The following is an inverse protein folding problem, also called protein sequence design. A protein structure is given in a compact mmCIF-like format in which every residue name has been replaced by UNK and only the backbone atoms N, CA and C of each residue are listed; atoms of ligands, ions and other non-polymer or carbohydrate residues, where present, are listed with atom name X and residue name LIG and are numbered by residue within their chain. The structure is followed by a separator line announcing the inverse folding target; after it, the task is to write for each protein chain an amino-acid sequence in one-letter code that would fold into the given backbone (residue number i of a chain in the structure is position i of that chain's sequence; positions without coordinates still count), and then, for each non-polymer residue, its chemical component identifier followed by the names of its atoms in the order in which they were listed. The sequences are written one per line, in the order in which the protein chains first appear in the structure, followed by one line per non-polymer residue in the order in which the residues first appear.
data_IF_542184040477
#
_entry.id   IF_542184040477
#
_cell.length_a   1.000
_cell.length_b   1.000
_cell.length_c   1.000
_cell.angle_alpha   90.00
_cell.angle_beta   90.00
_cell.angle_gamma   90.00
#
_symmetry.space_group_name_H-M   'P 1'
#
loop_
_entity.id
_entity.type
_entity.pdbx_description
1 polymer ?
#
# COMPACT_ATOMS: atom_id res chain seq x y z
N UNK A 1 -33.78 -50.33 7.96
CA UNK A 1 -32.91 -51.97 7.75
C UNK A 1 -32.38 -51.15 6.52
N UNK A 2 -30.97 -51.19 6.38
CA UNK A 2 -29.90 -51.13 5.48
C UNK A 2 -28.76 -50.54 5.67
N UNK A 3 -28.07 -51.25 6.53
CA UNK A 3 -26.87 -50.91 6.82
C UNK A 3 -25.52 -50.97 5.78
N UNK A 4 -25.02 -49.90 5.73
CA UNK A 4 -23.42 -49.96 4.27
C UNK A 4 -22.31 -49.75 5.15
N UNK A 5 -21.21 -50.83 5.03
CA UNK A 5 -20.38 -50.93 6.04
C UNK A 5 -19.34 -50.42 5.60
N UNK A 6 -18.57 -49.72 6.45
CA UNK A 6 -16.91 -49.27 6.30
C UNK A 6 -16.15 -50.14 5.88
N UNK A 7 -15.67 -49.38 4.36
CA UNK A 7 -14.05 -49.91 4.35
C UNK A 7 -12.97 -49.17 4.87
N UNK A 8 -12.34 -50.00 6.15
CA UNK A 8 -10.73 -48.99 6.56
C UNK A 8 -9.77 -49.65 5.10
N UNK A 9 -9.26 -48.47 4.76
CA UNK A 9 -7.84 -48.90 3.99
C UNK A 9 -6.72 -48.43 4.99
N UNK A 10 -6.14 -49.54 5.02
CA UNK A 10 -4.99 -50.01 5.41
C UNK A 10 -3.33 -49.61 4.90
N UNK A 11 -2.59 -49.18 5.58
CA UNK A 11 -1.21 -48.45 4.75
C UNK A 11 -0.34 -50.06 4.73
N UNK A 12 0.54 -49.71 3.79
CA UNK A 12 1.49 -51.19 3.66
C UNK A 12 2.68 -50.56 4.10
N UNK A 13 3.16 -51.37 5.17
CA UNK A 13 4.11 -51.40 5.79
C UNK A 13 5.56 -51.85 4.87
N UNK A 14 6.67 -51.20 5.43
CA UNK A 14 8.13 -51.12 4.98
C UNK A 14 9.19 -52.05 3.83
N UNK A 15 10.46 -50.77 3.97
CA UNK A 15 11.30 -51.03 3.51
C UNK A 15 12.72 -50.91 4.39
N UNK A 16 13.15 -51.96 4.84
CA UNK A 16 14.27 -52.09 5.22
C UNK A 16 15.25 -52.51 4.40
N UNK A 17 16.43 -52.26 4.30
CA UNK A 17 17.84 -52.53 4.22
C UNK A 17 18.62 -51.66 3.43
N UNK A 18 19.75 -51.71 4.98
CA UNK A 18 21.24 -52.37 4.40
C UNK A 18 22.25 -51.80 3.55
N UNK A 19 22.92 -51.16 3.94
CA UNK A 19 24.58 -51.26 3.72
C UNK A 19 25.34 -50.68 5.05
N UNK A 20 25.88 -51.92 5.38
CA UNK A 20 27.11 -51.39 6.26
C UNK A 20 28.17 -51.76 5.58
N UNK A 21 29.48 -50.91 5.67
CA UNK A 21 31.25 -51.20 4.95
C UNK A 21 31.97 -50.27 5.23
N UNK A 22 32.75 -50.14 6.29
CA UNK A 22 34.17 -50.18 6.79
C UNK A 22 34.49 -48.40 6.33
N UNK A 23 35.19 -48.02 7.72
CA UNK A 23 36.08 -47.34 7.98
C UNK A 23 37.37 -47.81 7.29
N UNK A 24 37.98 -46.56 7.38
CA UNK A 24 39.53 -46.00 7.49
C UNK A 24 39.62 -44.94 7.29
N UNK A 25 40.32 -44.10 8.07
CA UNK A 25 41.17 -43.16 8.77
C UNK A 25 41.64 -42.02 7.57
N UNK A 26 41.97 -40.57 7.58
CA UNK A 26 42.47 -39.69 7.42
C UNK A 26 42.37 -38.51 7.99
N UNK A 27 42.83 -38.62 8.78
CA UNK A 27 43.32 -37.29 9.79
C UNK A 27 43.97 -35.85 8.50
N UNK A 28 43.45 -34.80 8.32
CA UNK A 28 43.99 -33.76 8.05
C UNK A 28 43.07 -32.94 8.13
N UNK A 29 43.82 -31.71 9.12
CA UNK A 29 43.17 -30.79 9.75
C UNK A 29 42.06 -29.50 8.25
N UNK A 30 41.06 -29.57 8.42
CA UNK A 30 39.71 -28.61 8.36
C UNK A 30 39.50 -27.64 9.28
N UNK A 31 39.74 -26.36 8.96
CA UNK A 31 39.19 -25.00 10.09
C UNK A 31 37.99 -25.37 9.91
N UNK A 32 37.52 -25.19 11.01
CA UNK A 32 36.07 -25.11 11.78
C UNK A 32 35.60 -23.67 11.63
N UNK A 33 34.65 -24.13 10.23
CA UNK A 33 33.90 -22.95 9.57
C UNK A 33 32.77 -23.12 10.30
N UNK A 34 32.27 -21.92 11.75
CA UNK A 34 31.27 -22.46 11.97
C UNK A 34 30.32 -21.15 11.36
N UNK A 35 29.61 -22.01 10.65
CA UNK A 35 28.61 -21.27 10.01
C UNK A 35 27.46 -21.16 11.23
N UNK A 36 27.48 -19.52 11.98
CA UNK A 36 26.18 -19.29 12.45
C UNK A 36 25.15 -19.32 11.81
N UNK A 37 24.90 -20.45 12.02
CA UNK A 37 22.86 -20.39 11.60
C UNK A 37 22.82 -19.59 12.53
N UNK A 38 22.19 -18.82 12.37
CA UNK A 38 21.21 -17.51 13.15
C UNK A 38 20.23 -18.53 13.20
N UNK A 39 19.96 -19.04 14.33
CA UNK A 39 18.85 -19.70 14.23
C UNK A 39 17.55 -18.57 14.69
N UNK A 40 16.47 -18.09 13.32
CA UNK A 40 15.39 -17.10 14.01
C UNK A 40 15.04 -18.18 15.14
N UNK A 41 15.02 -17.27 16.42
CA UNK A 41 14.18 -17.73 17.08
C UNK A 41 12.72 -17.73 16.75
N UNK A 42 12.29 -18.63 17.16
CA UNK A 42 10.85 -18.62 16.67
C UNK A 42 10.31 -17.98 18.31
N UNK A 43 9.73 -16.77 17.43
CA UNK A 43 9.21 -15.55 18.26
C UNK A 43 7.92 -16.86 19.36
N UNK A 44 7.59 -16.85 20.71
CA UNK A 44 6.46 -17.63 20.91
C UNK A 44 5.76 -16.26 21.19
N UNK A 45 4.77 -16.43 20.46
CA UNK A 45 3.54 -15.36 20.18
C UNK A 45 2.64 -15.72 21.58
N UNK A 46 2.35 -15.16 22.07
CA UNK A 46 1.48 -14.38 23.62
C UNK A 46 0.72 -14.22 22.76
N UNK A 47 -0.69 -15.03 22.89
CA UNK A 47 -1.90 -14.73 22.32
C UNK A 47 -2.75 -14.28 23.71
N UNK A 48 -3.38 -13.28 23.77
CA UNK A 48 -4.16 -12.76 25.11
C UNK A 48 -5.83 -13.25 24.15
N UNK A 49 -6.65 -13.87 24.53
CA UNK A 49 -8.16 -13.95 24.18
C UNK A 49 -8.69 -12.10 24.86
N UNK A 50 -9.50 -11.54 23.98
CA UNK A 50 -10.44 -10.43 24.74
C UNK A 50 -11.94 -10.73 24.02
N UNK A 51 -12.71 -10.67 24.44
CA UNK A 51 -14.02 -10.54 23.39
C UNK A 51 -14.18 -11.22 22.35
N UNK A 52 -13.72 -13.03 22.52
CA UNK A 52 -13.31 -13.89 21.34
C UNK A 52 -12.49 -13.50 20.36
N UNK A 53 -11.29 -12.23 20.42
CA UNK A 53 -10.44 -12.51 19.40
C UNK A 53 -9.15 -12.07 20.10
N UNK A 54 -8.37 -13.01 18.95
CA UNK A 54 -7.07 -13.13 19.05
C UNK A 54 -6.16 -11.68 18.86
N UNK A 55 -5.13 -11.40 20.24
CA UNK A 55 -4.34 -10.25 20.24
C UNK A 55 -3.13 -10.63 20.65
N UNK A 56 -2.28 -10.32 20.02
CA UNK A 56 -0.60 -10.09 20.16
C UNK A 56 -0.11 -8.83 20.68
N UNK A 57 0.78 -8.95 22.15
CA UNK A 57 1.14 -7.52 22.55
C UNK A 57 1.87 -7.33 21.22
N UNK A 58 2.27 -5.42 21.36
CA UNK A 58 3.02 -4.89 20.37
C UNK A 58 4.66 -5.64 20.72
N UNK A 59 5.34 -5.86 21.81
CA UNK A 59 6.64 -6.24 21.65
C UNK A 59 6.68 -7.57 20.72
N UNK A 60 5.78 -8.44 21.05
CA UNK A 60 5.77 -9.46 20.02
C UNK A 60 6.02 -9.42 18.96
N UNK A 61 4.95 -8.59 18.28
CA UNK A 61 5.01 -8.18 16.91
C UNK A 61 6.52 -7.78 16.47
N UNK A 62 7.09 -6.37 17.39
CA UNK A 62 8.09 -5.80 16.98
C UNK A 62 9.55 -6.69 17.35
N UNK A 63 9.22 -8.00 17.71
CA UNK A 63 10.66 -8.87 18.13
C UNK A 63 10.29 -9.98 16.84
N UNK A 64 9.05 -10.15 16.54
CA UNK A 64 9.11 -11.21 15.51
C UNK A 64 9.30 -10.58 13.77
N UNK A 65 9.31 -9.13 13.66
CA UNK A 65 9.97 -8.73 12.44
C UNK A 65 11.42 -7.70 12.79
N UNK A 66 11.89 -8.42 13.66
CA UNK A 66 13.79 -7.84 14.52
C UNK A 66 13.73 -6.36 14.93
N UNK A 67 12.43 -5.66 15.24
CA UNK A 67 12.53 -4.15 15.24
C UNK A 67 12.92 -4.19 16.65
N UNK A 68 14.13 -2.91 16.52
CA UNK A 68 14.67 -3.08 18.40
C UNK A 68 13.75 -1.64 18.68
N UNK A 69 13.67 -1.59 20.09
CA UNK A 69 12.39 -0.49 20.40
C UNK A 69 13.60 0.58 20.81
N UNK A 70 12.93 1.85 20.23
CA UNK A 70 13.31 3.21 20.13
C UNK A 70 12.87 3.99 21.20
N UNK A 71 13.37 5.32 21.43
CA UNK A 71 12.60 6.46 22.15
C UNK A 71 11.60 6.91 21.39
N UNK A 72 10.62 6.65 22.30
CA UNK A 72 8.96 7.33 21.65
C UNK A 72 9.09 8.60 21.70
N UNK A 73 8.39 9.17 21.11
CA UNK A 73 7.81 11.07 20.58
C UNK A 73 7.78 11.33 22.46
N UNK A 74 6.39 10.58 22.56
CA UNK A 74 5.76 10.73 24.23
C UNK A 74 5.43 9.21 24.59
N UNK A 75 5.34 9.69 25.93
CA UNK A 75 5.43 8.43 27.04
C UNK A 75 4.82 7.48 26.76
N UNK A 76 3.15 7.73 26.24
CA UNK A 76 2.06 6.86 25.72
C UNK A 76 2.88 5.83 24.36
N UNK A 77 3.82 6.32 24.05
CA UNK A 77 4.30 5.48 22.88
C UNK A 77 4.80 4.36 22.88
N UNK A 78 4.87 3.57 21.97
CA UNK A 78 5.88 2.11 21.39
C UNK A 78 6.58 2.90 20.43
N UNK A 79 7.96 2.56 20.29
CA UNK A 79 8.65 3.06 18.80
C UNK A 79 9.43 1.56 18.36
N UNK A 80 9.36 1.32 17.48
CA UNK A 80 10.49 0.28 16.98
C UNK A 80 11.38 0.46 15.75
N UNK A 81 12.26 -0.12 15.60
CA UNK A 81 13.21 0.31 13.66
C UNK A 81 13.90 -0.63 13.96
N UNK A 82 14.62 -0.89 12.48
CA UNK A 82 15.52 -1.50 12.65
C UNK A 82 16.68 -0.65 11.43
N UNK A 83 16.29 0.37 11.56
CA UNK A 83 16.61 1.75 10.78
C UNK A 83 16.49 1.62 9.30
N UNK A 84 15.54 1.07 8.76
CA UNK A 84 14.84 0.78 7.70
C UNK A 84 13.53 0.76 7.70
N UNK A 85 12.83 -0.15 8.52
CA UNK A 85 11.63 -0.22 8.70
C UNK A 85 11.18 0.37 10.35
N UNK A 86 9.87 0.90 10.59
CA UNK A 86 9.66 1.44 11.60
C UNK A 86 8.12 0.86 12.65
N UNK A 87 8.05 1.17 13.45
CA UNK A 87 6.48 0.84 13.95
C UNK A 87 6.34 1.29 15.06
N UNK A 88 5.48 2.18 15.15
CA UNK A 88 4.94 3.39 16.31
C UNK A 88 3.66 3.38 16.18
N UNK A 89 3.22 2.88 17.93
CA UNK A 89 2.06 2.74 18.68
C UNK A 89 1.28 3.31 19.63
N UNK A 90 0.40 4.25 19.52
CA UNK A 90 0.75 5.10 20.51
C UNK A 90 -0.97 5.80 21.00
N UNK A 91 -0.99 7.03 20.73
CA UNK A 91 -2.23 7.64 21.53
C UNK A 91 -3.65 6.90 20.48
N UNK A 92 -3.70 7.33 19.24
CA UNK A 92 -4.87 6.93 18.84
C UNK A 92 -5.39 5.43 18.67
N UNK A 93 -6.47 4.89 19.51
CA UNK A 93 -6.45 3.86 19.73
C UNK A 93 -6.83 2.66 18.45
N UNK A 94 -7.02 3.33 17.48
CA UNK A 94 -6.81 2.47 16.29
C UNK A 94 -5.98 3.29 14.90
N UNK A 95 -5.00 4.06 15.29
CA UNK A 95 -4.40 4.23 14.47
C UNK A 95 -2.62 3.95 15.22
N UNK A 96 -2.12 3.53 14.37
CA UNK A 96 -0.10 3.06 14.41
C UNK A 96 0.36 3.58 12.95
N UNK A 97 1.57 4.17 13.30
CA UNK A 97 2.57 4.47 12.05
C UNK A 97 3.19 3.08 11.57
N UNK A 98 3.56 3.25 10.51
CA UNK A 98 4.34 2.36 9.66
C UNK A 98 4.94 3.03 8.50
N UNK A 99 6.31 2.79 8.74
CA UNK A 99 7.49 3.49 8.00
C UNK A 99 7.04 5.14 7.13
N UNK A 100 6.79 5.88 8.63
CA UNK A 100 6.00 7.28 8.07
C UNK A 100 5.11 7.38 7.78
N UNK A 101 4.13 6.07 7.79
CA UNK A 101 2.96 6.30 7.20
C UNK A 101 1.99 6.14 8.24
N UNK A 102 1.06 6.98 8.64
CA UNK A 102 -0.42 6.56 9.54
C UNK A 102 -1.34 5.49 8.80
N UNK A 103 -1.30 4.65 9.68
CA UNK A 103 -2.20 3.37 9.21
C UNK A 103 -3.69 2.89 9.96
N UNK A 104 -4.78 3.13 9.63
CA UNK A 104 -5.84 2.86 11.02
C UNK A 104 -5.91 1.07 10.61
N UNK A 105 -6.10 0.85 11.85
CA UNK A 105 -6.70 -0.62 12.44
C UNK A 105 -7.75 -1.20 12.16
N UNK A 106 -7.85 -1.92 11.73
CA UNK A 106 -9.75 -2.01 12.16
C UNK A 106 -10.21 -3.01 13.39
N UNK A 107 -9.55 -2.83 13.98
CA UNK A 107 -9.97 -2.86 15.86
C UNK A 107 -8.77 -2.11 16.53
N UNK A 108 -9.37 -1.46 17.93
CA UNK A 108 -8.69 -1.02 18.80
C UNK A 108 -7.34 -1.40 19.33
N UNK A 109 -6.14 -0.86 19.60
CA UNK A 109 -5.11 -1.17 20.22
C UNK A 109 -5.77 -1.58 21.94
N UNK A 110 -5.42 -2.07 22.43
CA UNK A 110 -5.65 -2.57 23.94
C UNK A 110 -4.70 -2.40 24.62
N UNK A 111 -4.80 -1.54 25.95
CA UNK A 111 -4.19 -1.70 26.66
C UNK A 111 -4.48 -2.83 28.12
N UNK A 112 -3.72 -3.48 28.36
CA UNK A 112 -4.04 -4.69 29.43
C UNK A 112 -2.69 -4.78 30.10
N UNK A 113 -2.24 -4.81 31.23
CA UNK A 113 -1.85 -5.75 32.39
C UNK A 113 -0.31 -4.55 31.61
N UNK A 114 -0.11 -3.66 31.91
CA UNK A 114 0.74 -2.61 31.37
C UNK A 114 1.25 -2.63 29.59
N UNK A 115 0.54 -3.85 28.66
CA UNK A 115 1.15 -4.28 27.59
C UNK A 115 0.18 -3.73 26.67
N UNK A 116 0.69 -3.32 25.78
CA UNK A 116 -0.34 -2.62 24.25
C UNK A 116 -0.51 -4.08 23.72
N UNK A 117 -1.66 -4.10 23.00
CA UNK A 117 -2.16 -5.21 22.39
C UNK A 117 -2.89 -4.76 21.24
N UNK A 118 -2.27 -5.84 19.74
CA UNK A 118 -2.88 -5.60 18.57
C UNK A 118 -3.71 -6.72 17.75
N UNK A 119 -5.05 -7.01 17.54
CA UNK A 119 -5.68 -7.73 17.14
C UNK A 119 -4.79 -8.93 15.73
N UNK A 120 -4.84 -9.91 16.18
CA UNK A 120 -3.79 -10.97 14.98
C UNK A 120 -4.86 -10.65 13.63
N UNK A 121 -6.00 -10.24 13.00
CA UNK A 121 -6.75 -9.91 12.34
C UNK A 121 -5.85 -8.48 11.98
N UNK A 122 -5.71 -7.40 12.33
CA UNK A 122 -4.89 -6.50 12.16
C UNK A 122 -3.54 -6.79 11.80
N UNK A 123 -2.68 -7.58 12.66
CA UNK A 123 -1.24 -8.04 11.74
C UNK A 123 -1.34 -8.33 10.75
N UNK A 124 -2.30 -9.53 10.25
CA UNK A 124 -2.36 -10.54 9.21
C UNK A 124 -2.88 -9.23 7.75
N UNK A 125 -3.85 -8.43 8.42
CA UNK A 125 -4.02 -7.43 7.54
C UNK A 125 -3.99 -5.72 6.94
N UNK A 126 -3.23 -5.36 7.92
CA UNK A 126 -2.29 -3.99 8.22
C UNK A 126 -0.99 -3.75 8.40
N UNK A 127 -0.46 -4.47 9.47
CA UNK A 127 1.10 -4.65 9.67
C UNK A 127 1.67 -5.45 8.79
N UNK A 128 1.56 -6.62 8.44
CA UNK A 128 2.65 -7.56 7.97
C UNK A 128 2.28 -7.24 6.01
N UNK A 129 1.25 -6.59 5.28
CA UNK A 129 1.24 -6.04 4.46
C UNK A 129 2.61 -4.73 4.28
N UNK A 130 2.64 -4.00 5.28
CA UNK A 130 3.38 -2.68 5.50
C UNK A 130 4.82 -3.21 5.35
N UNK A 131 4.76 -3.99 6.55
CA UNK A 131 6.35 -4.18 7.32
C UNK A 131 6.73 -4.94 6.02
N UNK A 132 6.46 -6.01 5.71
CA UNK A 132 6.89 -6.82 4.26
C UNK A 132 6.34 -6.85 3.03
N UNK A 133 6.12 -5.70 2.14
CA UNK A 133 5.21 -5.80 1.24
C UNK A 133 5.79 -6.65 0.36
N UNK A 134 6.75 -7.02 0.43
CA UNK A 134 7.22 -7.92 -1.19
C UNK A 134 6.75 -9.81 -0.93
N UNK A 135 6.50 -9.83 0.97
CA UNK A 135 5.73 -11.27 0.69
C UNK A 135 4.64 -11.63 0.22
N UNK A 136 3.72 -10.16 0.31
CA UNK A 136 2.42 -10.34 -0.26
C UNK A 136 2.12 -11.31 -1.51
N UNK A 137 1.73 -12.83 -1.39
CA UNK A 137 1.34 -13.34 -2.13
C UNK A 137 0.83 -13.38 -3.43
N UNK A 138 -0.98 -12.67 -3.12
CA UNK A 138 -1.63 -11.81 -4.27
C UNK A 138 -1.30 -10.20 -4.76
N UNK A 139 -0.31 -10.58 -5.62
CA UNK A 139 -0.21 -9.13 -6.19
C UNK A 139 -0.27 -9.66 -7.93
N UNK A 140 -1.33 -9.06 -8.28
CA UNK A 140 -1.48 -9.32 -9.49
C UNK A 140 -0.70 -8.48 -10.13
N UNK A 141 -0.17 -8.53 -11.43
CA UNK A 141 0.75 -7.77 -12.20
C UNK A 141 -0.37 -6.74 -13.37
N UNK A 142 -0.03 -5.86 -13.49
CA UNK A 142 -0.67 -4.81 -14.12
C UNK A 142 -0.06 -3.75 -14.91
N UNK A 143 -0.56 -3.79 -16.28
CA UNK A 143 0.14 -2.54 -17.69
C UNK A 143 -0.74 -1.75 -17.72
N UNK A 144 -1.86 -1.13 -16.67
CA UNK A 144 -3.30 -0.68 -17.34
C UNK A 144 -3.35 -0.15 -15.65
N UNK A 145 -3.65 1.51 -16.26
CA UNK A 145 -3.77 2.30 -14.61
C UNK A 145 -5.44 2.87 -15.10
N UNK A 146 -6.92 2.39 -14.41
CA UNK A 146 -7.76 2.90 -14.51
C UNK A 146 -8.04 4.41 -13.61
N UNK A 147 -8.00 5.61 -14.44
CA UNK A 147 -8.46 6.44 -13.49
C UNK A 147 -9.59 6.92 -13.52
N UNK A 148 -10.14 7.48 -12.24
CA UNK A 148 -11.83 8.00 -12.32
C UNK A 148 -11.23 9.10 -11.18
N UNK A 149 -12.13 10.10 -12.41
CA UNK A 149 -12.52 11.57 -11.65
C UNK A 149 -13.56 11.44 -10.90
N UNK A 150 -13.80 11.71 -9.55
CA UNK A 150 -14.88 11.95 -9.18
C UNK A 150 -15.66 12.52 -9.37
N UNK A 151 -17.19 12.51 -9.11
CA UNK A 151 -18.32 13.21 -9.48
C UNK A 151 -18.04 13.65 -11.06
N UNK A 152 -19.12 14.71 -11.55
CA UNK A 152 -19.34 14.58 -12.89
C UNK A 152 -20.35 15.57 -13.29
N UNK A 153 -20.77 16.53 -14.25
CA UNK A 153 -21.93 16.82 -15.15
C UNK A 153 -22.56 17.57 -13.62
N UNK A 154 -24.19 16.87 -13.19
CA UNK A 154 -24.50 17.31 -12.78
C UNK A 154 -24.30 16.89 -11.01
N UNK A 155 -23.68 16.45 -10.35
CA UNK A 155 -23.03 16.14 -9.06
C UNK A 155 -21.83 16.95 -9.33
N UNK A 156 -22.00 17.74 -8.11
CA UNK A 156 -20.65 19.01 -8.19
C UNK A 156 -19.57 18.30 -7.06
N UNK A 157 -20.07 17.37 -6.25
CA UNK A 157 -19.40 17.02 -5.13
C UNK A 157 -19.33 18.38 -4.21
N UNK A 158 -17.65 18.29 -3.33
CA UNK A 158 -17.87 18.92 -2.31
C UNK A 158 -17.65 20.59 -3.49
N UNK A 159 -18.13 21.66 -2.23
CA UNK A 159 -17.99 23.17 -3.38
C UNK A 159 -16.75 23.51 -2.08
N UNK A 160 -16.15 24.75 -2.35
CA UNK A 160 -15.22 25.13 -2.21
C UNK A 160 -15.58 26.64 -2.38
N UNK A 161 -15.04 27.92 -2.00
CA UNK A 161 -15.03 29.36 -2.33
C UNK A 161 -14.66 29.65 -3.40
N UNK A 162 -13.76 28.60 -4.06
CA UNK A 162 -13.10 28.89 -5.64
C UNK A 162 -13.37 27.86 -6.46
N UNK A 163 -13.90 26.87 -6.25
CA UNK A 163 -14.73 25.93 -7.24
C UNK A 163 -15.45 24.59 -6.58
N UNK A 164 -15.38 23.65 -7.41
CA UNK A 164 -16.43 22.74 -7.20
C UNK A 164 -15.49 21.39 -7.49
N UNK A 165 -15.99 20.43 -6.57
CA UNK A 165 -14.72 18.95 -6.63
C UNK A 165 -14.41 18.48 -7.87
N UNK A 166 -15.44 18.01 -8.73
CA UNK A 166 -15.70 17.80 -10.08
C UNK A 166 -14.80 18.23 -11.28
N UNK A 167 -14.68 19.72 -10.80
CA UNK A 167 -13.36 20.49 -11.75
C UNK A 167 -12.14 20.20 -11.45
N UNK A 168 -11.83 20.20 -10.34
CA UNK A 168 -10.71 19.64 -9.52
C UNK A 168 -10.30 18.46 -9.66
N UNK A 169 -10.97 17.32 -9.35
CA UNK A 169 -10.60 15.67 -9.68
C UNK A 169 -10.46 16.01 -11.32
N UNK A 170 -11.40 16.24 -12.18
CA UNK A 170 -11.21 16.19 -13.79
C UNK A 170 -9.52 16.69 -13.99
N UNK A 171 -9.25 17.80 -13.45
CA UNK A 171 -7.79 18.20 -13.90
C UNK A 171 -6.61 17.44 -13.47
N UNK A 172 -7.05 16.97 -12.22
CA UNK A 172 -5.58 15.98 -11.46
C UNK A 172 -6.12 14.68 -12.17
N UNK A 173 -6.95 14.26 -12.61
CA UNK A 173 -7.01 12.87 -13.72
C UNK A 173 -6.39 12.65 -14.77
N UNK A 174 -6.13 14.47 -15.46
CA UNK A 174 -5.72 14.56 -16.83
C UNK A 174 -4.11 14.73 -16.57
N UNK A 175 -3.42 15.61 -14.96
CA UNK A 175 -2.33 15.20 -15.08
C UNK A 175 -1.58 14.13 -14.89
N UNK A 176 -2.45 13.52 -14.08
CA UNK A 176 -2.13 12.03 -13.56
C UNK A 176 -1.58 11.16 -15.02
N UNK A 177 -2.77 11.02 -15.47
CA UNK A 177 -2.71 10.55 -16.85
C UNK A 177 -1.50 10.79 -17.75
N UNK A 178 -1.13 12.15 -17.87
CA UNK A 178 -0.02 12.61 -19.07
C UNK A 178 1.33 12.18 -18.07
N UNK A 179 1.18 12.32 -16.66
CA UNK A 179 2.82 11.47 -15.89
C UNK A 179 2.64 9.83 -15.80
N UNK A 180 1.63 9.62 -15.99
CA UNK A 180 1.51 7.88 -16.33
C UNK A 180 1.98 7.44 -17.56
N UNK A 181 1.09 7.95 -18.50
CA UNK A 181 1.58 7.59 -19.97
C UNK A 181 3.29 8.30 -20.37
N UNK A 182 3.70 9.38 -20.03
CA UNK A 182 4.90 9.25 -19.61
C UNK A 182 5.89 8.89 -19.12
N UNK A 183 5.16 7.49 -18.47
CA UNK A 183 6.39 6.63 -17.62
C UNK A 183 5.93 5.37 -18.72
N UNK A 184 5.07 5.39 -19.43
CA UNK A 184 5.26 4.08 -20.25
C UNK A 184 3.85 3.50 -20.10
N UNK A 185 3.20 3.52 -18.83
CA UNK A 185 1.98 3.08 -18.30
C UNK A 185 0.71 3.14 -20.15
N UNK A 186 -0.37 2.12 -20.06
CA UNK A 186 -1.27 2.69 -20.59
C UNK A 186 -2.79 3.19 -19.35
N UNK A 187 -3.28 3.87 -19.89
CA UNK A 187 -4.12 4.79 -18.90
C UNK A 187 -6.06 4.95 -19.63
N UNK A 188 -6.70 4.43 -18.82
CA UNK A 188 -7.78 4.50 -19.35
C UNK A 188 -8.76 5.28 -18.03
N UNK A 189 -9.71 6.36 -18.59
CA UNK A 189 -10.10 7.90 -17.63
C UNK A 189 -11.40 6.57 -17.68
N UNK A 190 -12.28 7.09 -16.22
CA UNK A 190 -13.92 7.27 -16.69
C UNK A 190 -14.87 8.06 -17.36
N UNK A 191 -14.00 9.27 -17.40
CA UNK A 191 -14.42 10.40 -17.78
C UNK A 191 -13.29 11.21 -18.22
N UNK A 192 -13.18 11.77 -18.94
CA UNK A 192 -12.17 12.92 -19.73
C UNK A 192 -12.92 14.40 -19.71
N UNK A 193 -14.19 14.74 -19.55
CA UNK A 193 -14.92 15.74 -19.46
C UNK A 193 -15.47 15.92 -18.59
N UNK A 194 -17.00 16.98 -18.52
CA UNK A 194 -17.66 17.49 -17.30
C UNK A 194 -19.10 16.62 -17.67
N UNK A 195 -18.75 14.96 -17.70
CA UNK A 195 -20.21 14.37 -17.84
C UNK A 195 -20.24 13.83 -16.25
N UNK A 196 -21.31 13.30 -15.87
CA UNK A 196 -22.03 12.56 -14.70
C UNK A 196 -21.52 10.95 -15.37
N UNK A 197 -20.77 10.22 -14.28
CA UNK A 197 -21.00 8.73 -14.21
C UNK A 197 -21.30 8.40 -12.76
N UNK A 198 -22.30 7.20 -12.78
CA UNK A 198 -23.07 6.59 -12.20
C UNK A 198 -21.86 5.75 -11.09
N UNK A 199 -21.73 5.57 -9.92
CA UNK A 199 -20.77 4.75 -8.75
C UNK A 199 -20.66 3.56 -9.92
N UNK A 200 -21.85 3.05 -9.61
CA UNK A 200 -21.61 1.45 -10.01
C UNK A 200 -21.12 1.18 -11.70
N UNK A 201 -21.60 2.25 -12.42
CA UNK A 201 -20.50 2.18 -13.65
C UNK A 201 -19.15 2.24 -13.93
N UNK A 202 -18.74 3.44 -13.10
CA UNK A 202 -17.41 3.20 -12.95
C UNK A 202 -16.54 1.59 -12.54
N UNK A 203 -17.20 1.50 -11.52
CA UNK A 203 -16.76 0.08 -11.01
C UNK A 203 -16.85 -0.93 -12.38
N UNK A 204 -17.65 -0.65 -13.26
CA UNK A 204 -17.86 -1.67 -14.40
C UNK A 204 -17.73 -1.40 -15.26
N UNK A 205 -17.11 -0.20 -15.78
CA UNK A 205 -15.93 0.01 -16.77
C UNK A 205 -14.64 -0.82 -16.41
N UNK A 206 -13.59 -0.08 -15.28
CA UNK A 206 -13.04 -0.75 -14.32
C UNK A 206 -12.79 -2.18 -14.65
N UNK A 207 -13.95 -3.00 -14.41
CA UNK A 207 -13.82 -4.30 -14.37
C UNK A 207 -13.75 -5.12 -15.73
N UNK A 208 -13.86 -4.30 -16.92
CA UNK A 208 -13.56 -4.52 -18.24
C UNK A 208 -12.34 -4.45 -18.31
N UNK A 209 -11.14 -3.94 -17.85
CA UNK A 209 -9.66 -3.64 -18.18
C UNK A 209 -9.13 -4.73 -17.40
N UNK A 210 -8.61 -5.68 -18.31
CA UNK A 210 -7.76 -6.53 -17.60
C UNK A 210 -6.60 -6.34 -16.91
N UNK A 211 -5.52 -6.81 -16.34
CA UNK A 211 -4.64 -6.76 -16.16
C UNK A 211 -4.24 -5.12 -15.48
N UNK A 212 -5.00 -4.65 -14.94
CA UNK A 212 -5.21 -3.14 -14.30
C UNK A 212 -5.21 -2.95 -12.71
N UNK A 213 -5.14 -1.69 -12.35
CA UNK A 213 -5.23 -0.84 -11.39
C UNK A 213 -6.34 0.08 -11.39
N UNK A 214 -7.12 0.08 -9.99
CA UNK A 214 -8.36 1.57 -10.03
C UNK A 214 -8.04 2.38 -9.12
N UNK A 215 -7.56 3.63 -9.57
CA UNK A 215 -6.91 4.97 -8.91
C UNK A 215 -8.43 5.95 -8.96
N UNK A 216 -9.47 6.45 -7.72
CA UNK A 216 -10.01 7.51 -7.69
C UNK A 216 -9.18 8.48 -7.06
N UNK A 217 -10.03 9.74 -7.52
CA UNK A 217 -9.39 10.79 -6.98
C UNK A 217 -10.47 11.39 -6.18
N UNK A 218 -10.14 12.26 -5.45
CA UNK A 218 -11.51 13.46 -4.39
C UNK A 218 -10.92 14.85 -4.09
N UNK A 219 -11.58 15.18 -3.44
CA UNK A 219 -11.49 15.86 -2.39
C UNK A 219 -12.57 16.43 -1.41
N UNK A 220 -12.29 15.74 0.06
CA UNK A 220 -12.74 15.91 1.10
C UNK A 220 -13.27 17.44 1.03
N UNK A 221 -14.80 16.98 1.52
CA UNK A 221 -15.51 17.96 3.03
C UNK A 221 -15.45 17.67 4.19
N UNK A 222 -16.06 19.00 5.08
CA UNK A 222 -16.14 18.37 6.62
C UNK A 222 -17.46 19.07 6.63
N UNK A 223 -18.20 18.72 7.56
CA UNK A 223 -19.87 19.35 7.98
C UNK A 223 -19.15 20.67 9.54
N UNK A 224 -18.07 20.42 9.46
CA UNK A 224 -17.92 21.16 11.16
C UNK A 224 -16.91 22.05 10.94
N UNK A 225 -17.35 22.84 9.60
CA UNK A 225 -16.41 23.84 9.27
C UNK A 225 -15.26 23.66 8.34
N UNK A 226 -14.34 24.98 8.32
CA UNK A 226 -12.90 24.97 7.77
C UNK A 226 -11.96 24.33 8.63
N UNK A 227 -11.59 23.74 9.56
CA UNK A 227 -10.69 22.96 10.38
C UNK A 227 -9.73 21.59 9.96
N UNK A 228 -10.45 20.74 9.23
CA UNK A 228 -10.10 19.50 8.93
C UNK A 228 -9.01 19.76 7.50
N UNK A 229 -8.14 19.68 7.68
CA UNK A 229 -7.07 19.41 6.92
C UNK A 229 -6.16 17.88 6.36
N UNK A 230 -5.83 17.93 5.24
CA UNK A 230 -4.37 16.84 5.18
C UNK A 230 -5.48 15.90 3.82
N UNK A 231 -4.02 14.91 3.62
CA UNK A 231 -4.18 14.03 2.64
C UNK A 231 -4.44 12.46 3.09
N UNK A 232 -5.74 12.25 2.70
CA UNK A 232 -5.63 10.90 2.71
C UNK A 232 -6.50 9.81 1.83
N UNK A 233 -5.80 8.29 1.89
CA UNK A 233 -6.10 7.39 1.11
C UNK A 233 -7.12 6.06 1.44
N UNK A 234 -7.96 5.71 0.73
CA UNK A 234 -8.99 4.79 0.95
C UNK A 234 -8.73 3.34 0.43
N UNK A 235 -8.46 2.10 0.85
CA UNK A 235 -8.54 0.99 0.57
C UNK A 235 -9.64 0.17 0.84
N UNK A 236 -10.41 -0.64 -0.03
CA UNK A 236 -11.78 -1.74 0.78
C UNK A 236 -11.14 -1.93 2.16
N UNK A 237 -12.32 -2.20 2.64
CA UNK A 237 -12.45 -2.48 4.02
C UNK A 237 -12.34 -4.13 3.95
N UNK A 238 -11.50 -4.78 5.00
CA UNK A 238 -11.42 -6.00 5.00
C UNK A 238 -12.93 -6.96 5.12
N UNK A 239 -12.53 -7.97 4.64
CA UNK A 239 -13.86 -8.91 5.22
C UNK A 239 -13.65 -9.35 6.66
N UNK A 240 -14.95 -8.71 7.79
CA UNK A 240 -14.94 -8.94 8.94
C UNK A 240 -14.45 -7.49 9.62
N UNK A 241 -14.21 -6.47 9.10
CA UNK A 241 -13.81 -5.34 9.80
C UNK A 241 -15.23 -4.35 9.12
N UNK A 242 -15.41 -3.77 9.73
CA UNK A 242 -16.18 -2.15 10.01
C UNK A 242 -14.94 -1.16 9.31
N UNK A 243 -15.22 -0.57 8.36
CA UNK A 243 -15.06 0.68 7.74
C UNK A 243 -14.54 1.91 8.76
N UNK A 244 -12.99 2.65 8.87
CA UNK A 244 -12.46 3.13 9.89
C UNK A 244 -13.58 4.23 10.42
N UNK A 245 -14.20 5.04 9.73
CA UNK A 245 -15.43 6.26 10.30
C UNK A 245 -16.33 5.36 10.53
N UNK A 246 -16.71 4.04 10.77
CA UNK A 246 -17.80 3.65 10.73
C UNK A 246 -18.14 3.32 12.39
N UNK A 247 -19.09 4.08 13.13
CA UNK A 247 -19.05 3.94 14.83
C UNK A 247 -20.14 2.20 14.72
N UNK A 248 -20.62 1.57 13.76
CA UNK A 248 -21.23 0.69 14.07
C UNK A 248 -20.69 -0.44 13.38
N UNK A 249 -21.75 -1.91 13.56
CA UNK A 249 -21.54 -3.13 13.14
C UNK A 249 -22.62 -3.21 12.04
N UNK A 250 -22.04 -3.21 10.70
CA UNK A 250 -23.06 -3.44 9.72
C UNK A 250 -22.84 -5.09 8.98
N UNK A 251 -23.61 -6.01 8.79
CA UNK A 251 -24.10 -6.85 8.25
C UNK A 251 -23.24 -6.94 7.17
N UNK A 252 -23.04 -6.01 5.99
CA UNK A 252 -22.45 -6.32 5.10
C UNK A 252 -20.68 -6.14 5.41
N UNK A 253 -20.55 -6.28 6.32
CA UNK A 253 -18.87 -6.58 7.20
C UNK A 253 -18.27 -7.79 6.66
N UNK A 254 -19.75 -8.64 7.12
CA UNK A 254 -19.17 -9.86 7.12
C UNK A 254 -19.50 -11.11 5.76
N UNK A 255 -19.98 -9.54 4.66
CA UNK A 255 -19.88 -10.30 2.99
C UNK A 255 -18.32 -10.30 2.40
N UNK A 256 -18.55 -10.80 1.62
CA UNK A 256 -17.34 -11.29 0.85
C UNK A 256 -17.95 -10.53 -0.41
N UNK A 257 -17.29 -9.32 -0.56
CA UNK A 257 -17.57 -7.99 -2.13
C UNK A 257 -16.25 -8.13 -2.92
N UNK A 258 -16.71 -8.23 -4.29
CA UNK A 258 -15.29 -8.22 -5.21
C UNK A 258 -14.54 -7.44 -4.26
N UNK A 259 -14.11 -5.84 -4.63
CA UNK A 259 -13.01 -5.50 -4.03
C UNK A 259 -11.83 -5.91 -2.86
N UNK A 260 -12.68 -7.16 -1.71
CA UNK A 260 -12.09 -8.50 -1.05
C UNK A 260 -11.41 -9.05 -1.89
N UNK A 261 -11.36 -9.18 -2.77
CA UNK A 261 -10.17 -10.06 -4.08
C UNK A 261 -8.86 -9.74 -3.94
N UNK A 262 -8.33 -8.74 -3.27
CA UNK A 262 -7.21 -7.85 -3.70
C UNK A 262 -6.74 -7.02 -2.31
N UNK A 263 -7.34 -7.59 -1.10
CA UNK A 263 -7.57 -6.48 -0.77
C UNK A 263 -5.76 -6.48 0.03
N UNK A 264 -5.07 -7.21 0.58
CA UNK A 264 -3.72 -6.93 0.99
C UNK A 264 -2.78 -5.78 -0.30
N UNK A 265 -3.40 -6.56 -1.40
CA UNK A 265 -2.68 -5.61 -3.17
C UNK A 265 -3.12 -4.05 -2.51
N UNK A 266 -4.46 -3.88 -2.53
CA UNK A 266 -4.85 -2.85 -2.69
C UNK A 266 -4.48 -1.61 -1.57
N UNK A 267 -4.12 -2.11 -0.34
CA UNK A 267 -3.69 -1.79 0.97
C UNK A 267 -2.19 -1.46 0.49
N UNK A 268 -1.24 -2.25 -0.26
CA UNK A 268 0.06 -1.47 -1.00
C UNK A 268 0.05 -0.58 -1.91
N UNK A 269 -0.88 -0.80 -2.99
CA UNK A 269 -0.96 0.13 -3.68
C UNK A 269 -1.45 1.73 -2.86
N UNK A 270 -2.60 1.73 -1.74
CA UNK A 270 -2.73 2.97 -0.77
C UNK A 270 -1.45 3.17 -0.73
N UNK A 271 -0.65 2.75 0.42
CA UNK A 271 0.43 2.76 0.99
C UNK A 271 1.04 3.55 -0.10
N UNK A 272 1.96 2.92 -0.97
CA UNK A 272 2.72 3.14 -1.95
C UNK A 272 2.37 5.15 -2.56
N UNK A 273 1.06 5.01 -2.71
CA UNK A 273 0.83 6.72 -3.20
C UNK A 273 0.72 7.22 -1.82
N UNK A 274 0.62 6.76 -1.02
CA UNK A 274 0.16 7.46 0.18
C UNK A 274 1.53 8.31 0.27
N UNK A 275 2.95 7.19 0.54
CA UNK A 275 4.08 7.68 1.02
C UNK A 275 4.42 8.64 0.01
N UNK A 276 4.30 8.53 -1.62
CA UNK A 276 4.72 9.52 -1.68
C UNK A 276 4.03 10.51 -1.85
N UNK A 277 2.58 11.01 -1.56
CA UNK A 277 1.93 11.94 -1.55
C UNK A 277 2.73 12.65 -0.10
N UNK A 278 2.43 12.51 0.84
CA UNK A 278 3.98 12.94 2.13
C UNK A 278 5.31 12.98 2.14
N UNK A 279 5.56 12.19 0.78
CA UNK A 279 7.21 12.90 0.74
C UNK A 279 7.23 13.62 -0.15
N UNK A 280 6.06 14.17 -0.69
CA UNK A 280 6.26 15.26 -2.00
C UNK A 280 5.20 16.59 -1.00
N UNK A 281 4.45 16.33 -0.82
CA UNK A 281 3.20 17.20 -0.57
C UNK A 281 3.54 17.52 1.05
N UNK A 282 3.75 18.79 2.03
CA UNK A 282 3.95 18.76 3.49
C UNK A 282 2.21 19.57 4.17
N UNK A 283 1.72 18.06 3.81
CA UNK A 283 0.48 18.33 4.43
C UNK A 283 0.21 17.43 5.58
N UNK A 284 -0.80 17.88 6.33
CA UNK A 284 -0.84 16.31 7.25
C UNK A 284 -1.54 15.33 7.24
N UNK A 285 -0.59 14.25 7.49
CA UNK A 285 -1.43 13.15 6.97
C UNK A 285 -2.38 12.44 7.94
N UNK A 286 -3.72 11.90 7.56
CA UNK A 286 -4.35 11.56 7.77
C UNK A 286 -4.60 9.83 7.55
N UNK A 287 -3.98 9.52 7.44
CA UNK A 287 -3.54 8.32 6.64
C UNK A 287 -3.98 7.19 5.37
N UNK A 288 -3.41 6.29 5.38
CA UNK A 288 -4.07 5.34 4.91
C UNK A 288 -5.57 4.47 5.77
N UNK A 289 -7.04 4.74 5.25
CA UNK A 289 -7.85 4.26 5.78
C UNK A 289 -8.89 3.02 5.03
N UNK A 290 -9.66 2.53 5.66
CA UNK A 290 -10.48 1.71 4.71
C UNK A 290 -12.09 1.67 4.82
N UNK A 291 -12.33 1.89 3.60
CA UNK A 291 -13.84 1.84 3.44
C UNK A 291 -14.54 1.03 2.45
N UNK A 292 -15.95 1.08 2.64
CA UNK A 292 -17.07 0.18 1.15
C UNK A 292 -17.28 1.50 0.69
N UNK A 293 -16.62 2.05 0.14
CA UNK A 293 -17.02 3.03 -0.96
C UNK A 293 -17.68 2.02 -2.05
N UNK A 294 -18.42 2.65 -2.99
CA UNK A 294 -19.21 1.76 -3.87
C UNK A 294 -17.99 1.72 -5.25
N UNK A 295 -17.46 2.47 -5.23
CA UNK A 295 -16.51 1.78 -6.29
C UNK A 295 -15.10 1.30 -6.17
N UNK A 296 -15.10 1.03 -4.91
CA UNK A 296 -13.73 0.30 -3.97
C UNK A 296 -14.78 -1.58 -4.16
N UNK A 297 -15.64 -1.23 -3.36
CA UNK A 297 -16.09 -2.43 -3.02
C UNK A 297 -16.94 -3.36 -4.64
N UNK A 298 -17.19 -2.67 -5.28
CA UNK A 298 -17.28 -3.51 -6.67
C UNK A 298 -16.28 -3.79 -8.06
N UNK A 299 -14.92 -3.06 -7.58
CA UNK A 299 -14.20 -3.35 -8.41
C UNK A 299 -13.47 -4.63 -8.16
N UNK A 300 -13.08 -5.19 -9.15
CA UNK A 300 -12.21 -6.59 -8.98
C UNK A 300 -10.62 -6.68 -8.88
N UNK A 301 -10.06 -5.47 -9.49
CA UNK A 301 -8.57 -5.04 -9.01
C UNK A 301 -8.06 -4.82 -8.01
N UNK A 302 -6.99 -4.22 -8.19
CA UNK A 302 -6.38 -3.69 -6.78
C UNK A 302 -6.77 -1.68 -6.91
N UNK A 303 -7.49 -1.63 -5.87
CA UNK A 303 -8.42 -0.75 -6.03
C UNK A 303 -7.94 0.59 -4.64
N UNK A 304 -7.99 1.88 -5.06
CA UNK A 304 -7.88 2.74 -3.99
C UNK A 304 -8.77 4.21 -4.37
N UNK A 305 -8.83 4.54 -3.38
CA UNK A 305 -9.55 6.28 -3.80
C UNK A 305 -8.61 7.14 -2.56
N UNK A 306 -8.31 8.38 -3.22
CA UNK A 306 -7.51 9.31 -3.03
C UNK A 306 -8.42 10.61 -2.34
N UNK A 307 -8.09 11.03 -1.56
CA UNK A 307 -8.32 12.53 -0.94
C UNK A 307 -7.54 13.37 -1.00
N UNK A 308 -7.51 14.15 -1.68
CA UNK A 308 -6.27 15.02 -2.29
C UNK A 308 -6.30 16.42 -1.37
N UNK A 309 -7.43 16.49 0.13
CA UNK A 309 -7.77 17.89 0.79
C UNK A 309 -8.56 17.89 0.88
N UNK A 310 -9.39 18.60 1.48
CA UNK A 310 -10.21 19.43 2.03
C UNK A 310 -10.99 20.69 1.44
N UNK A 311 -11.94 21.10 0.66
CA UNK A 311 -12.15 22.12 0.12
C UNK A 311 -13.37 22.87 0.80
N UNK A 312 -13.58 22.65 2.01
CA UNK A 312 -14.29 23.08 3.03
C UNK A 312 -13.03 24.19 3.93
N UNK A 313 -11.76 23.54 3.76
CA UNK A 313 -10.72 24.37 4.72
C UNK A 313 -9.80 25.62 3.86
N UNK A 314 -10.30 27.02 3.81
CA UNK A 314 -9.89 27.95 3.61
C UNK A 314 -8.52 28.17 2.58
N UNK A 315 -7.61 27.85 3.41
CA UNK A 315 -6.23 27.21 3.33
C UNK A 315 -6.32 26.20 2.21
N UNK A 316 -6.83 25.01 2.03
CA UNK A 316 -6.47 23.96 1.06
C UNK A 316 -7.23 23.85 -0.18
N UNK A 317 -8.69 24.85 -0.03
CA UNK A 317 -9.01 25.50 -1.03
C UNK A 317 -8.21 26.36 -2.14
N UNK A 318 -7.47 27.15 -1.70
CA UNK A 318 -7.00 28.07 -2.32
C UNK A 318 -5.44 27.41 -3.03
N UNK A 319 -5.01 26.43 -2.12
CA UNK A 319 -4.16 25.40 -2.68
C UNK A 319 -4.55 24.49 -3.76
N UNK A 320 -5.79 23.65 -3.83
CA UNK A 320 -6.50 22.87 -4.74
C UNK A 320 -6.79 23.44 -5.74
N UNK A 321 -6.64 25.32 -6.15
CA UNK A 321 -7.53 25.98 -6.59
C UNK A 321 -6.42 26.10 -7.47
N UNK A 322 -4.77 26.30 -7.29
CA UNK A 322 -3.52 26.79 -7.92
C UNK A 322 -3.26 25.11 -8.77
N UNK A 323 -3.47 25.42 -10.13
CA UNK A 323 -2.65 24.56 -10.92
C UNK A 323 -1.31 24.24 -10.79
N UNK A 324 -0.38 24.30 -10.56
CA UNK A 324 0.41 23.81 -9.77
C UNK A 324 0.75 22.72 -9.28
N UNK A 325 -0.18 23.15 -7.50
CA UNK A 325 -0.34 22.32 -6.27
C UNK A 325 -0.77 21.10 -7.51
N UNK A 326 -2.17 20.99 -7.84
CA UNK A 326 -2.87 19.92 -8.78
C UNK A 326 -2.04 19.02 -9.54
N UNK A 327 -1.02 19.77 -9.98
CA UNK A 327 -0.18 19.36 -10.70
C UNK A 327 1.20 18.34 -9.78
N UNK A 328 1.34 19.10 -9.06
CA UNK A 328 2.27 18.24 -7.36
C UNK A 328 1.56 17.20 -7.11
N UNK A 329 0.69 17.35 -7.02
CA UNK A 329 -0.49 16.02 -6.46
C UNK A 329 -0.76 15.01 -7.63
N UNK A 330 -1.30 15.06 -9.11
CA UNK A 330 -0.98 14.45 -9.71
C UNK A 330 0.49 13.63 -10.16
N UNK A 331 1.86 14.66 -10.16
CA UNK A 331 2.82 13.56 -9.93
C UNK A 331 3.27 12.91 -9.17
N UNK A 332 3.05 13.41 -7.43
CA UNK A 332 3.23 12.25 -6.42
C UNK A 332 2.11 11.58 -6.52
N UNK A 333 0.56 11.39 -6.87
CA UNK A 333 0.03 10.52 -7.56
C UNK A 333 1.04 8.93 -8.47
N UNK A 334 1.19 9.37 -9.42
CA UNK A 334 1.97 8.99 -10.45
C UNK A 334 3.24 8.04 -10.07
N UNK A 335 4.08 8.97 -9.04
CA UNK A 335 5.33 8.44 -8.46
C UNK A 335 4.98 7.58 -7.11
N UNK A 336 3.77 7.43 -6.83
CA UNK A 336 3.15 6.50 -6.05
C UNK A 336 2.79 4.83 -6.66
N UNK A 337 2.32 4.85 -7.75
CA UNK A 337 1.76 4.60 -9.23
C UNK A 337 3.23 3.83 -9.64
N UNK A 338 4.21 4.31 -9.76
CA UNK A 338 5.33 3.78 -10.42
C UNK A 338 5.87 2.93 -9.26
N UNK A 339 5.96 3.50 -7.56
CA UNK A 339 6.53 2.12 -6.81
C UNK A 339 5.86 1.23 -6.12
N UNK A 340 4.10 1.05 -6.81
CA UNK A 340 3.74 -0.12 -6.52
C UNK A 340 3.46 -0.87 -7.92
N UNK A 341 4.08 -0.35 -8.78
CA UNK A 341 4.50 -0.88 -10.09
C UNK A 341 5.91 -1.87 -10.13
N UNK A 342 6.95 -1.53 -9.26
CA UNK A 342 8.20 -2.02 -8.72
C UNK A 342 7.76 -2.83 -7.87
N UNK A 343 6.89 -3.03 -7.00
CA UNK A 343 6.35 -3.77 -6.27
C UNK A 343 5.58 -4.91 -7.12
N UNK A 344 4.92 -4.66 -7.74
CA UNK A 344 3.58 -5.83 -8.03
C UNK A 344 4.46 -6.63 -9.09
N UNK A 345 5.37 -5.95 -10.32
CA UNK A 345 5.45 -6.40 -11.33
C UNK A 345 7.10 -7.01 -10.90
N UNK A 346 7.86 -6.71 -10.37
CA UNK A 346 9.27 -6.45 -10.10
C UNK A 346 9.72 -6.88 -8.36
N UNK A 347 8.96 -7.02 -7.79
CA UNK A 347 8.82 -7.80 -6.36
C UNK A 347 9.96 -7.05 -5.43
N UNK A 348 10.51 -5.65 -5.98
CA UNK A 348 10.79 -4.61 -5.60
C UNK A 348 10.54 -3.76 -3.87
N UNK A 349 11.00 -3.59 -3.15
CA UNK A 349 10.90 -2.89 -2.08
C UNK A 349 9.96 -1.73 -2.56
N UNK A 350 8.93 -1.22 -2.08
CA UNK A 350 8.43 0.23 -2.85
C UNK A 350 9.02 1.36 -1.87
N UNK A 351 9.43 2.39 -2.33
CA UNK A 351 9.92 3.70 -1.73
C UNK A 351 9.15 4.31 -0.43
N UNK A 352 9.95 4.69 0.64
CA UNK A 352 9.13 5.00 1.42
C UNK A 352 8.92 6.84 1.35
N UNK A 353 8.10 7.15 2.66
CA UNK A 353 8.29 8.48 2.88
C UNK A 353 9.87 9.16 3.01
N UNK A 354 10.56 8.96 3.10
CA UNK A 354 12.04 9.62 3.49
C UNK A 354 12.80 9.01 1.86
N UNK A 355 12.45 8.53 1.50
CA UNK A 355 13.14 8.10 -0.14
C UNK A 355 12.64 9.13 -1.17
N UNK A 356 11.43 9.55 -0.77
CA UNK A 356 10.98 10.71 -1.49
C UNK A 356 11.53 12.00 -1.05
N UNK A 357 11.47 12.14 0.43
CA UNK A 357 12.06 13.81 0.60
C UNK A 357 13.59 14.00 0.04
N UNK A 358 14.25 12.31 0.18
CA UNK A 358 15.18 12.45 0.32
C UNK A 358 15.89 13.01 -1.60
N UNK A 359 14.81 12.79 -2.46
CA UNK A 359 15.48 12.89 -3.22
C UNK A 359 15.01 14.03 -4.47
N UNK A 360 14.28 14.89 -3.34
CA UNK A 360 13.87 16.62 -3.46
C UNK A 360 14.82 17.55 -2.64
N UNK A 361 15.91 16.93 -1.84
CA UNK A 361 17.25 17.53 -1.52
C UNK A 361 17.86 17.74 -2.48
N UNK A 362 18.30 19.05 -2.57
CA UNK A 362 19.83 19.77 -3.95
C UNK A 362 20.77 18.76 -3.57
N UNK A 363 21.16 18.17 -4.56
CA UNK A 363 22.57 17.60 -4.82
C UNK A 363 23.28 18.59 -4.98
N UNK A 364 24.60 18.74 -3.75
CA UNK A 364 25.09 20.11 -3.47
C UNK A 364 24.82 21.06 -3.14
N UNK A 365 23.89 21.57 -2.08
CA UNK A 365 23.64 23.06 -1.67
C UNK A 365 23.12 24.01 -2.38
N UNK A 366 22.70 23.19 -3.63
CA UNK A 366 22.22 24.57 -4.26
C UNK A 366 20.60 24.76 -4.28
N UNK A 367 19.95 25.74 -4.26
CA UNK A 367 18.64 25.83 -3.91
C UNK A 367 18.01 26.20 -4.98
N UNK A 368 17.20 24.73 -5.48
CA UNK A 368 16.55 24.78 -6.69
C UNK A 368 15.02 25.06 -6.36
N UNK A 369 15.15 26.03 -7.64
CA UNK A 369 13.53 27.26 -7.55
C UNK A 369 12.96 25.83 -7.50
N UNK A 370 11.63 25.54 -7.24
CA UNK A 370 10.74 24.59 -7.69
C UNK A 370 10.11 24.74 -9.11
N UNK A 371 9.92 26.28 -9.02
CA UNK A 371 9.59 25.69 -10.48
C UNK A 371 10.47 25.37 -11.71
N UNK A 372 11.55 25.09 -11.15
CA UNK A 372 12.68 24.94 -12.11
C UNK A 372 12.67 23.02 -11.86
N UNK A 373 12.19 22.79 -10.80
CA UNK A 373 11.79 21.03 -10.31
C UNK A 373 10.75 20.44 -11.60
N UNK A 374 9.72 21.25 -11.55
CA UNK A 374 8.66 20.32 -12.49
C UNK A 374 9.26 20.43 -13.99
N UNK A 375 9.89 21.50 -14.32
CA UNK A 375 10.47 21.66 -15.85
C UNK A 375 11.01 20.47 -16.30
N UNK A 376 12.23 20.07 -14.71
CA UNK A 376 13.65 19.38 -15.60
C UNK A 376 12.48 17.54 -15.42
N UNK A 377 11.62 17.83 -14.35
CA UNK A 377 10.95 16.26 -14.66
C UNK A 377 10.14 15.99 -15.84
N UNK A 378 9.90 16.77 -16.57
CA UNK A 378 9.42 16.50 -17.64
C UNK A 378 10.01 16.54 -19.15
N UNK A 379 11.74 16.70 -18.77
CA UNK A 379 12.40 16.50 -19.92
C UNK A 379 12.43 15.17 -20.54
N UNK A 380 12.26 14.51 -21.21
CA UNK A 380 11.99 13.32 -22.28
C UNK A 380 13.55 12.75 -21.95
N UNK A 381 13.62 11.36 -21.31
CA UNK A 381 14.46 10.35 -21.38
C UNK A 381 15.08 10.42 -22.63
N UNK A 382 16.46 10.29 -22.69
CA UNK A 382 17.32 10.87 -23.80
C UNK A 382 17.47 9.52 -24.10
N UNK A 383 16.95 8.85 -25.14
CA UNK A 383 16.47 7.47 -25.95
C UNK A 383 18.48 6.34 -25.57
N UNK A 384 18.54 5.86 -24.72
CA UNK A 384 19.65 4.64 -25.09
C UNK A 384 20.00 4.61 -25.95
N UNK A 385 20.76 5.09 -26.39
CA UNK A 385 21.22 4.03 -27.90
C UNK A 385 21.44 3.11 -27.90
N UNK A 386 21.08 2.12 -28.62
CA UNK A 386 21.30 0.73 -28.91
C UNK A 386 22.60 0.33 -28.89
N UNK A 387 23.48 -0.19 -28.15
CA UNK A 387 24.60 -0.97 -28.37
C UNK A 387 24.39 -1.56 -29.39
N UNK A 388 24.81 -1.08 -30.73
CA UNK A 388 25.07 -2.57 -31.69
C UNK A 388 26.05 -3.70 -31.30
N UNK A 389 24.87 -5.00 -31.42
CA UNK A 389 25.76 -6.04 -30.99
C UNK A 389 27.13 -6.26 -32.31
N UNK A 390 28.02 -6.81 -31.58
CA UNK A 390 29.12 -7.39 -32.74
C UNK A 390 28.68 -8.85 -33.53
N UNK A 391 28.99 -8.68 -34.90
CA UNK A 391 29.08 -9.54 -35.44
C UNK A 391 29.29 -10.85 -35.17
N UNK A 392 28.99 -11.99 -35.85
CA UNK A 392 29.42 -13.43 -35.43
C UNK A 392 30.54 -13.44 -36.17
N UNK A 393 31.36 -13.95 -35.39
CA UNK A 393 32.57 -14.48 -36.18
C UNK A 393 32.54 -16.07 -36.19
N UNK A 394 33.32 -16.06 -37.74
CA UNK A 394 33.54 -17.68 -38.50
C UNK A 394 32.05 -18.57 -38.98
N UNK A 395 33.12 -17.98 -39.91
CA UNK A 395 32.29 -19.28 -41.31
C UNK A 395 33.26 -20.62 -40.92
N UNK A 396 32.53 -22.29 -41.03
CA UNK A 396 33.30 -23.21 -41.18
C UNK A 396 34.91 -22.98 -42.42
N UNK A 397 35.51 -23.69 -42.45
CA UNK A 397 36.32 -24.47 -43.58
C UNK A 397 36.73 -25.54 -43.73
N UNK A 398 37.26 -25.98 -44.51
CA UNK A 398 36.59 -27.13 -45.68
C UNK A 398 36.61 -28.69 -44.60
#
# INVERSE_FOLDING_TARGET
MNSVPSRSLALPRRWKSRWLGDAKKLLLGGLLLATAASGLAQADWHVVKVAGRDYLTVQNIAQFYQLAPQPGAIASELSFSDGHSSLVVGSNPRGVEINGVKQYLSFPVLRQGGQMLISRFDLAKTIEPCLRPTMITNLPPFHTVVLDAGHGGNDRGAAGALGAEKDYTLSVILDIRASLEARGFKVVTTRDSDVYIPLEARAAEANQVPDSIFVSVHFNSSPTGGQANGLEVYAMSPQGAASTGDGAVSVEQFQRLPGNADDDASLALATCVHSSLLGHIPETDRGVKRARFVVLKLTHAPSILVEGGFLTNPGEDREIADAAWRQKLAFAVASGVQSYDDLANRRLAPKLVADYRAEQLPLNGTIVNPANFAMNLLKPLVPVQAVSNPAPLLAPVP
#
